data_IF_675461363480
#
_entry.id   IF_675461363480
#
_cell.length_a   1.000
_cell.length_b   1.000
_cell.length_c   1.000
_cell.angle_alpha   90.00
_cell.angle_beta   90.00
_cell.angle_gamma   90.00
#
_symmetry.space_group_name_H-M   'P 1'
#
loop_
_entity.id
_entity.type
_entity.pdbx_description
1 polymer ?
#
# COMPACT_ATOMS: atom_id res chain seq x y z
N UNK A 1 -4.09 8.25 -13.48
CA UNK A 1 -3.21 7.78 -11.65
C UNK A 1 -2.14 8.26 -11.29
N UNK A 2 -0.46 8.08 -12.59
CA UNK A 2 0.40 9.05 -12.02
C UNK A 2 0.05 10.26 -11.40
N UNK A 3 -0.73 11.22 -12.70
CA UNK A 3 -0.52 12.48 -12.32
C UNK A 3 -1.53 12.84 -10.32
N UNK A 4 -1.96 12.25 -10.37
CA UNK A 4 -2.68 11.95 -8.56
C UNK A 4 -1.46 11.57 -7.83
N UNK A 5 -0.62 10.51 -7.81
CA UNK A 5 0.33 10.34 -7.28
C UNK A 5 1.03 11.18 -7.20
N UNK A 6 1.57 11.90 -8.17
CA UNK A 6 2.70 12.72 -7.90
C UNK A 6 1.91 14.06 -7.48
N UNK A 7 0.99 14.24 -7.66
CA UNK A 7 -0.41 15.25 -6.43
C UNK A 7 -0.26 14.94 -4.76
N UNK A 8 -0.09 13.53 -5.25
CA UNK A 8 0.12 13.21 -3.21
C UNK A 8 1.65 13.02 -2.76
N UNK A 9 2.12 12.64 -3.62
CA UNK A 9 3.66 12.75 -3.37
C UNK A 9 4.42 14.08 -2.93
N UNK A 10 3.96 15.10 -3.45
CA UNK A 10 4.05 16.59 -3.46
C UNK A 10 3.57 17.03 -1.96
N UNK A 11 2.17 16.41 -2.03
CA UNK A 11 1.60 17.06 -0.97
C UNK A 11 1.63 16.26 1.10
N UNK A 12 2.54 14.91 0.49
CA UNK A 12 2.78 14.43 1.92
C UNK A 12 4.18 13.60 1.85
N UNK A 13 5.11 14.43 2.76
CA UNK A 13 6.54 13.96 2.35
C UNK A 13 6.30 12.44 2.72
N UNK A 14 7.48 11.86 1.91
CA UNK A 14 7.62 10.05 2.13
C UNK A 14 6.56 9.47 1.60
N UNK A 15 5.30 10.20 1.07
CA UNK A 15 4.59 9.13 -0.03
C UNK A 15 5.42 9.22 -1.21
N UNK A 16 5.61 7.93 -1.60
CA UNK A 16 5.98 7.20 -3.00
C UNK A 16 5.05 7.33 -4.35
N UNK A 17 5.18 7.79 -5.44
CA UNK A 17 4.80 7.80 -6.59
C UNK A 17 5.05 5.89 -7.15
N UNK A 18 3.91 5.23 -7.00
CA UNK A 18 4.21 3.91 -7.44
C UNK A 18 4.42 3.50 -8.87
N UNK A 19 5.83 2.94 -9.44
CA UNK A 19 5.86 2.60 -11.03
C UNK A 19 4.25 2.30 -11.34
N UNK A 20 3.81 2.40 -12.76
CA UNK A 20 2.79 2.06 -13.40
C UNK A 20 3.14 0.41 -13.81
N UNK A 21 4.22 -0.16 -13.84
CA UNK A 21 4.57 -1.49 -14.11
C UNK A 21 4.01 -2.00 -13.16
N UNK A 22 3.76 -1.86 -11.53
CA UNK A 22 3.45 -2.57 -10.56
C UNK A 22 2.22 -3.13 -10.76
N UNK A 23 1.49 -1.91 -11.40
CA UNK A 23 -0.30 -2.15 -11.66
C UNK A 23 -0.61 -3.24 -12.43
N UNK A 24 0.58 -3.55 -13.37
CA UNK A 24 0.13 -4.91 -14.24
C UNK A 24 0.45 -6.01 -13.21
N UNK A 25 0.99 -6.09 -12.22
CA UNK A 25 1.03 -7.43 -11.48
C UNK A 25 -0.02 -8.36 -11.71
N UNK A 26 -0.24 -9.97 -11.50
CA UNK A 26 -0.67 -10.35 -11.46
C UNK A 26 -2.31 -10.06 -10.21
N UNK A 27 -1.40 -10.27 -9.11
CA UNK A 27 -2.78 -9.69 -7.84
C UNK A 27 -3.42 -8.47 -8.48
N UNK A 28 -2.73 -7.54 -9.15
CA UNK A 28 -4.23 -6.48 -9.33
C UNK A 28 -5.53 -7.22 -10.32
N UNK A 29 -5.12 -7.82 -10.91
CA UNK A 29 -6.19 -8.69 -11.60
C UNK A 29 -6.71 -7.50 -13.04
N UNK A 30 -5.89 -7.69 -13.56
CA UNK A 30 -5.43 -6.76 -14.92
C UNK A 30 -6.09 -5.15 -14.51
N UNK A 31 -5.79 -4.95 -13.17
CA UNK A 31 -6.35 -3.43 -12.62
C UNK A 31 -8.03 -3.70 -11.91
N UNK A 32 -8.81 -5.26 -11.86
CA UNK A 32 -9.66 -5.09 -11.38
C UNK A 32 -9.67 -4.59 -9.83
N UNK A 33 -8.80 -4.74 -9.61
CA UNK A 33 -8.03 -4.23 -7.76
C UNK A 33 -7.84 -3.02 -7.47
N UNK A 34 -8.04 -2.32 -8.70
CA UNK A 34 -7.76 -1.00 -8.52
C UNK A 34 -9.04 -0.15 -8.77
N UNK A 35 -9.73 0.52 -8.11
CA UNK A 35 -11.05 0.99 -7.55
C UNK A 35 -10.70 2.85 -7.56
N UNK A 36 -11.58 2.99 -8.81
CA UNK A 36 -11.18 4.27 -8.79
C UNK A 36 -12.46 4.99 -9.05
N UNK A 37 -11.95 6.90 -8.25
CA UNK A 37 -13.67 7.19 -8.28
C UNK A 37 -12.92 8.43 -9.63
N UNK A 38 -14.23 8.63 -10.15
CA UNK A 38 -14.22 9.78 -11.62
C UNK A 38 -15.11 10.24 -11.26
N UNK A 39 -15.19 11.37 -11.99
CA UNK A 39 -16.08 12.40 -12.08
C UNK A 39 -16.64 12.14 -13.28
N UNK A 40 -17.69 12.82 -14.07
CA UNK A 40 -18.63 12.32 -15.07
C UNK A 40 -17.95 12.87 -16.44
N UNK A 41 -16.99 13.81 -16.24
CA UNK A 41 -15.80 14.42 -17.23
C UNK A 41 -14.99 13.42 -17.47
N UNK A 42 -14.75 12.95 -16.71
CA UNK A 42 -13.59 11.43 -16.74
C UNK A 42 -12.20 11.86 -15.78
N UNK A 43 -12.34 12.76 -14.78
CA UNK A 43 -11.58 13.14 -14.19
C UNK A 43 -11.56 12.16 -12.83
N UNK A 44 -10.50 12.01 -12.86
CA UNK A 44 -10.22 11.18 -11.15
C UNK A 44 -10.10 11.61 -10.02
N UNK A 45 -10.84 11.35 -9.23
CA UNK A 45 -10.77 12.08 -8.26
C UNK A 45 -10.32 11.26 -6.92
N UNK A 46 -10.08 10.07 -6.86
CA UNK A 46 -9.19 9.46 -6.08
C UNK A 46 -9.34 7.87 -6.55
N UNK A 47 -8.18 7.22 -5.80
CA UNK A 47 -8.64 5.65 -6.22
C UNK A 47 -8.03 4.17 -4.67
N UNK A 48 -8.12 3.42 -5.05
CA UNK A 48 -8.07 2.62 -3.77
C UNK A 48 -7.50 1.31 -4.40
N UNK A 49 -6.26 0.82 -5.12
CA UNK A 49 -5.54 -0.19 -4.78
C UNK A 49 -6.07 -1.51 -3.54
N UNK A 50 -6.11 -2.45 -4.41
CA UNK A 50 -6.08 -3.74 -3.71
C UNK A 50 -5.23 -4.73 -3.75
N UNK A 51 -4.20 -5.16 -3.37
CA UNK A 51 -3.20 -6.31 -3.41
C UNK A 51 -3.63 -7.85 -2.80
N UNK A 52 -4.18 -8.35 -3.32
CA UNK A 52 -3.83 -10.13 -2.02
C UNK A 52 -2.49 -10.59 -2.02
N UNK A 53 -1.85 -10.71 -1.10
CA UNK A 53 -1.17 -11.30 -0.24
C UNK A 53 -1.27 -12.58 0.10
N UNK A 54 -1.78 -14.17 -0.70
CA UNK A 54 -2.27 -14.84 0.32
C UNK A 54 -0.76 -15.54 1.04
N UNK A 55 -1.01 -16.35 2.03
CA UNK A 55 -0.13 -17.38 2.63
C UNK A 55 -0.21 -18.29 2.00
N UNK A 56 1.17 -18.93 1.74
CA UNK A 56 1.64 -20.50 1.45
C UNK A 56 0.67 -21.61 1.94
N UNK A 57 0.34 -22.11 1.37
CA UNK A 57 -0.69 -23.32 2.37
C UNK A 57 0.52 -24.12 3.68
N UNK A 58 1.80 -23.99 2.89
CA UNK A 58 2.78 -25.18 4.08
C UNK A 58 3.08 -24.04 5.29
N UNK A 59 2.83 -23.21 4.95
CA UNK A 59 3.31 -22.04 6.42
C UNK A 59 2.01 -22.31 7.65
N UNK A 60 2.71 -21.84 8.77
CA UNK A 60 2.22 -21.98 10.10
C UNK A 60 0.33 -21.28 9.45
N UNK A 61 -0.54 -22.08 10.03
CA UNK A 61 -2.18 -21.83 9.98
C UNK A 61 -2.43 -20.38 11.01
N UNK A 62 -1.76 -20.23 11.56
CA UNK A 62 -2.21 -19.33 12.57
C UNK A 62 -2.18 -17.77 12.09
N UNK A 63 -1.45 -17.55 10.87
CA UNK A 63 -0.78 -16.88 10.22
C UNK A 63 -1.76 -16.09 9.15
N UNK A 64 -2.67 -14.92 9.12
CA UNK A 64 -3.57 -15.05 8.18
C UNK A 64 -3.03 -14.39 6.83
N UNK A 65 -4.20 -14.39 5.88
CA UNK A 65 -3.84 -13.87 4.30
C UNK A 65 -4.09 -12.62 5.18
N UNK A 66 -2.84 -11.71 3.71
CA UNK A 66 -2.98 -10.19 3.83
C UNK A 66 -3.49 -9.59 2.66
N UNK A 67 -4.56 -8.90 2.78
CA UNK A 67 -4.86 -7.73 1.61
C UNK A 67 -4.53 -6.80 1.95
N UNK A 68 -3.14 -6.26 0.74
CA UNK A 68 -2.86 -5.16 1.11
C UNK A 68 -3.49 -3.94 0.26
N UNK A 69 -3.83 -2.32 1.01
CA UNK A 69 -4.73 -1.60 0.03
C UNK A 69 -4.23 0.05 0.80
N UNK A 70 -4.71 0.89 -0.27
CA UNK A 70 -4.52 2.32 0.45
C UNK A 70 -5.93 2.84 -0.27
N UNK A 71 -6.39 3.70 0.47
CA UNK A 71 -7.53 4.73 -0.13
C UNK A 71 -6.34 6.42 -0.26
N UNK A 72 -6.92 6.38 -1.25
CA UNK A 72 -6.14 7.97 -1.87
C UNK A 72 -7.05 8.58 -2.63
N UNK A 73 -8.10 9.83 -1.33
CA UNK A 73 -8.74 10.91 -2.52
C UNK A 73 -7.91 12.07 -3.32
N UNK A 74 -8.58 12.82 -4.26
CA UNK A 74 -7.15 13.74 -4.57
C UNK A 74 -7.23 14.82 -3.78
N UNK A 75 -5.89 15.40 -3.18
CA UNK A 75 -5.23 15.90 -1.86
C UNK A 75 -5.23 17.26 -2.40
N UNK A 76 -6.21 17.44 -3.33
CA UNK A 76 -6.66 19.65 -4.10
C UNK A 76 -8.10 19.20 -3.99
N UNK A 77 -9.02 18.41 -3.39
CA UNK A 77 -10.17 18.31 -3.19
C UNK A 77 -10.83 19.62 -1.99
N UNK A 78 -11.94 19.91 -1.50
CA UNK A 78 -12.39 20.67 -0.25
C UNK A 78 -12.12 19.46 0.58
N UNK A 79 -12.09 19.52 2.02
CA UNK A 79 -12.03 18.71 2.54
C UNK A 79 -13.50 17.52 2.72
N UNK A 80 -14.50 18.40 2.88
CA UNK A 80 -15.17 17.70 3.04
C UNK A 80 -15.99 16.59 1.78
N UNK A 81 -15.06 16.99 0.34
CA UNK A 81 -14.95 15.93 -0.96
C UNK A 81 -14.44 14.89 -0.61
N UNK A 82 -13.14 15.31 -0.35
CA UNK A 82 -12.08 14.52 -0.31
C UNK A 82 -12.45 13.12 0.51
N UNK A 83 -13.17 13.83 1.93
CA UNK A 83 -13.82 12.36 2.56
C UNK A 83 -15.02 11.81 2.00
N UNK A 84 -15.93 12.60 1.41
CA UNK A 84 -17.07 11.63 0.85
C UNK A 84 -16.29 10.71 -0.26
N UNK A 85 -15.77 10.71 -1.06
CA UNK A 85 -14.66 10.17 -1.95
C UNK A 85 -13.81 8.92 -1.05
N UNK A 86 -13.28 9.44 -0.19
CA UNK A 86 -12.65 8.17 0.77
C UNK A 86 -13.42 7.16 1.25
N UNK A 87 -14.79 7.72 1.97
CA UNK A 87 -15.78 6.72 2.54
C UNK A 87 -16.24 5.51 1.47
N UNK A 88 -16.57 6.61 0.08
CA UNK A 88 -16.94 5.78 -1.36
C UNK A 88 -16.03 4.65 -1.48
N UNK A 89 -14.40 4.95 -1.60
CA UNK A 89 -13.98 4.38 -2.20
C UNK A 89 -13.56 3.01 -1.01
N UNK A 90 -13.80 3.48 0.52
CA UNK A 90 -13.55 2.08 1.57
C UNK A 90 -14.98 1.59 1.25
N UNK A 91 -15.47 1.58 1.11
CA UNK A 91 -17.38 0.96 0.49
C UNK A 91 -16.94 -0.01 -0.17
N UNK A 92 -16.37 0.58 -1.48
CA UNK A 92 -15.89 -0.55 -2.64
C UNK A 92 -15.05 -1.84 -2.12
N UNK A 93 -14.06 -0.74 -1.66
CA UNK A 93 -12.70 -1.82 -0.89
C UNK A 93 -13.43 -2.92 -0.86
N UNK A 94 -13.92 -2.62 0.64
CA UNK A 94 -14.40 -3.55 1.80
C UNK A 94 -15.20 -4.71 0.75
N UNK A 95 -16.23 -4.28 0.33
CA UNK A 95 -17.33 -5.16 -1.06
C UNK A 95 -15.72 -6.15 -1.85
N UNK A 96 -14.97 -5.34 -2.08
CA UNK A 96 -14.36 -6.08 -3.36
C UNK A 96 -13.01 -7.29 -2.55
N UNK A 97 -12.50 -6.60 -1.03
CA UNK A 97 -11.77 -7.28 -0.34
C UNK A 97 -12.44 -8.85 0.14
N UNK A 98 -14.04 -8.56 0.07
CA UNK A 98 -14.70 -9.82 0.64
C UNK A 98 -14.84 -10.53 -0.63
N UNK A 99 -15.11 -10.40 -1.29
CA UNK A 99 -14.95 -11.31 -2.87
C UNK A 99 -13.47 -11.56 -2.86
N UNK A 100 -12.52 -11.35 -2.52
CA UNK A 100 -11.14 -11.97 -2.88
C UNK A 100 -10.88 -12.49 -1.79
N UNK A 101 -10.99 -12.83 -0.73
CA UNK A 101 -11.43 -13.02 0.57
C UNK A 101 -12.00 -14.52 0.30
N UNK A 102 -13.45 -14.75 -0.03
CA UNK A 102 -14.07 -15.68 -0.71
C UNK A 102 -13.28 -16.52 -1.05
N UNK A 103 -12.59 -16.10 -2.26
CA UNK A 103 -11.63 -17.19 -3.15
C UNK A 103 -10.42 -17.20 -2.70
N UNK A 104 -9.92 -17.43 -1.66
CA UNK A 104 -8.59 -17.45 -0.65
C UNK A 104 -8.81 -19.27 0.31
N UNK A 105 -8.00 -19.60 0.19
CA UNK A 105 -7.79 -21.04 1.23
C UNK A 105 -8.69 -20.56 2.56
N UNK A 106 -9.10 -21.85 3.34
CA UNK A 106 -9.62 -21.42 4.92
C UNK A 106 -8.79 -21.09 5.84
N UNK A 107 -9.21 -19.62 5.80
CA UNK A 107 -7.52 -19.17 6.82
C UNK A 107 -8.59 -17.94 7.03
N UNK A 108 -7.84 -17.17 8.39
CA UNK A 108 -8.11 -15.48 9.19
C UNK A 108 -7.46 -14.23 7.42
N UNK A 109 -8.16 -13.72 7.38
CA UNK A 109 -7.79 -12.71 6.39
C UNK A 109 -8.00 -11.68 7.01
N UNK A 110 -6.66 -10.44 6.81
CA UNK A 110 -7.12 -9.15 7.26
C UNK A 110 -6.55 -8.40 5.98
N UNK A 111 -7.24 -7.41 6.38
CA UNK A 111 -8.03 -5.96 5.19
C UNK A 111 -6.72 -5.26 5.82
N UNK A 112 -5.42 -4.44 4.96
CA UNK A 112 -4.48 -3.84 6.35
C UNK A 112 -3.88 -2.50 4.84
N UNK A 113 -4.47 -1.50 5.46
CA UNK A 113 -4.41 -0.42 4.81
C UNK A 113 -2.91 0.27 4.78
N UNK A 114 -1.75 0.50 4.18
CA UNK A 114 -0.90 1.52 4.00
C UNK A 114 -1.04 2.93 3.54
N UNK A 115 -1.21 3.65 5.11
CA UNK A 115 -0.45 5.20 5.24
C UNK A 115 1.03 5.41 5.58
N UNK A 116 1.46 6.08 4.93
CA UNK A 116 2.69 7.07 5.11
C UNK A 116 2.47 7.78 6.62
N UNK A 117 3.13 8.37 7.25
CA UNK A 117 3.01 8.40 8.88
C UNK A 117 2.80 9.87 8.72
N UNK A 118 2.93 10.87 7.64
CA UNK A 118 2.58 12.30 6.93
C UNK A 118 0.88 12.34 6.57
N UNK A 119 0.48 11.39 6.44
CA UNK A 119 -0.77 11.51 5.89
C UNK A 119 -2.02 11.15 7.11
N UNK A 120 -1.81 12.33 8.06
CA UNK A 120 -2.65 12.47 8.94
C UNK A 120 -4.40 11.94 8.65
N UNK A 121 -4.86 12.74 7.61
CA UNK A 121 -6.03 12.47 7.37
C UNK A 121 -6.56 10.76 6.76
N UNK A 122 -5.80 10.87 6.12
CA UNK A 122 -6.09 9.34 5.71
C UNK A 122 -6.05 8.49 6.98
N UNK A 123 -5.17 8.13 7.90
CA UNK A 123 -4.68 7.47 9.18
C UNK A 123 -6.00 7.17 10.31
N UNK A 124 -6.86 8.99 10.00
CA UNK A 124 -7.67 9.30 11.25
C UNK A 124 -8.76 8.74 10.39
N UNK A 125 -9.76 8.29 9.08
CA UNK A 125 -9.91 7.63 8.24
C UNK A 125 -10.08 6.23 8.61
N UNK A 126 -9.12 5.95 8.45
CA UNK A 126 -8.80 4.22 8.70
C UNK A 126 -9.17 4.11 10.19
N UNK A 127 -8.64 4.07 11.24
CA UNK A 127 -9.14 4.51 12.51
C UNK A 127 -11.00 4.95 12.92
N UNK A 128 -11.48 5.89 12.32
CA UNK A 128 -12.80 5.94 12.07
C UNK A 128 -13.27 4.46 11.54
N UNK A 129 -12.97 4.09 10.38
CA UNK A 129 -13.72 2.92 10.21
C UNK A 129 -12.88 1.78 10.42
N UNK A 130 -12.97 1.69 11.93
CA UNK A 130 -12.32 -0.07 12.70
C UNK A 130 -11.15 -0.23 12.58
N UNK A 131 -10.11 0.27 11.72
CA UNK A 131 -8.75 -0.09 11.66
C UNK A 131 -8.01 0.00 13.06
N UNK A 132 -6.89 -0.84 13.12
CA UNK A 132 -6.36 -0.54 14.20
C UNK A 132 -4.44 -0.49 14.18
N UNK A 133 -3.74 0.39 14.58
CA UNK A 133 -2.44 0.37 14.19
C UNK A 133 -1.73 -0.78 14.44
N UNK A 134 -1.35 -1.73 13.21
CA UNK A 134 -0.59 -3.27 13.40
C UNK A 134 0.83 -2.86 13.47
N UNK A 135 1.62 -2.12 12.92
CA UNK A 135 2.86 -2.02 12.58
C UNK A 135 3.15 -0.81 11.95
N UNK A 136 4.35 0.00 12.09
CA UNK A 136 4.84 0.80 11.37
C UNK A 136 6.17 0.53 10.33
N UNK A 137 6.40 0.99 9.04
CA UNK A 137 7.65 0.44 8.14
C UNK A 137 8.38 1.48 7.89
N UNK A 138 9.43 1.29 8.22
CA UNK A 138 10.36 3.09 8.30
C UNK A 138 11.22 2.62 6.48
N UNK A 139 10.96 3.37 5.28
CA UNK A 139 12.31 3.50 4.55
C UNK A 139 13.18 4.52 4.75
N UNK A 140 14.64 3.66 4.23
CA UNK A 140 15.40 4.36 5.01
C UNK A 140 16.48 4.48 3.46
N UNK A 141 16.79 5.86 3.53
CA UNK A 141 18.25 5.72 2.12
C UNK A 141 19.43 6.43 2.43
N UNK A 142 20.29 6.17 1.73
CA UNK A 142 21.25 7.04 1.82
C UNK A 142 21.94 7.01 0.42
N UNK A 143 22.60 8.11 0.09
CA UNK A 143 23.46 8.30 -1.06
C UNK A 143 24.85 7.60 -0.79
N UNK A 144 25.25 6.75 -2.48
CA UNK A 144 26.61 6.35 -2.41
C UNK A 144 27.72 6.85 -2.92
N UNK A 145 27.82 7.77 -3.42
CA UNK A 145 28.87 8.71 -3.71
C UNK A 145 29.76 8.46 -2.64
N UNK A 146 29.66 8.86 -1.34
CA UNK A 146 30.55 9.23 -0.68
C UNK A 146 31.10 7.78 -0.41
N UNK A 147 32.00 7.58 0.21
CA UNK A 147 32.63 6.10 0.19
C UNK A 147 32.31 5.43 1.50
N UNK A 148 31.18 4.58 1.69
CA UNK A 148 31.22 3.51 2.77
C UNK A 148 32.46 3.12 4.02
N UNK A 149 32.26 3.32 4.95
CA UNK A 149 33.22 2.95 5.97
C UNK A 149 33.39 1.51 5.89
N UNK A 150 34.65 0.92 5.98
CA UNK A 150 35.03 -0.34 6.08
C UNK A 150 35.59 -0.78 7.22
N UNK A 151 34.45 -1.06 8.16
CA UNK A 151 35.56 -1.72 9.10
C UNK A 151 36.05 -3.17 9.14
N UNK A 152 36.47 -3.67 9.81
CA UNK A 152 37.35 -4.54 9.57
C UNK A 152 36.36 -6.24 9.97
N UNK A 153 35.93 -7.13 9.81
CA UNK A 153 35.45 -7.96 9.88
C UNK A 153 35.76 -8.55 11.25
N UNK A 154 34.77 -8.77 12.07
CA UNK A 154 34.92 -9.96 13.39
C UNK A 154 36.15 -10.99 12.69
N UNK A 155 36.55 -11.18 14.08
CA UNK A 155 37.33 -12.59 14.13
C UNK A 155 36.46 -13.67 13.63
N UNK A 156 37.49 -14.55 12.56
CA UNK A 156 37.03 -15.99 12.60
C UNK A 156 35.91 -15.34 11.45
N UNK A 157 35.43 -14.22 10.85
CA UNK A 157 34.18 -13.95 9.99
C UNK A 157 35.04 -13.62 8.36
N UNK A 158 34.34 -14.15 7.26
CA UNK A 158 34.79 -13.76 6.24
C UNK A 158 33.49 -13.05 5.34
N UNK A 159 33.70 -12.06 4.56
CA UNK A 159 32.46 -11.49 4.38
C UNK A 159 32.99 -11.60 2.53
N UNK A 160 32.40 -11.92 1.87
CA UNK A 160 32.74 -12.16 0.18
C UNK A 160 31.74 -12.68 -0.23
N UNK A 161 31.85 -12.30 -1.95
CA UNK A 161 30.63 -12.51 -2.84
C UNK A 161 31.17 -14.48 -2.91
N UNK A 162 30.04 -15.33 -2.95
CA UNK A 162 30.82 -17.09 -3.27
C UNK A 162 31.03 -17.05 -4.66
N UNK A 163 32.07 -17.33 -4.39
CA UNK A 163 32.80 -18.33 -5.47
C UNK A 163 32.18 -18.88 -6.26
N UNK A 164 31.33 -18.65 -7.58
CA UNK A 164 31.24 -19.58 -8.45
C UNK A 164 32.16 -20.85 -9.09
#
# INVERSE_FOLDING_TARGET
MVALELRYAARYPGATVVNADVYGHPGFAGGRNILCAVRGDGVLLGYAPLFPSPVDAAADPSLPHRLWAAVKPDPDLPPSAAEAVADTLMDHLRAQAATVAAALPPRRVLLTLECVTTEAPAIRHALAHGFALEARVYALARDLPAPLPSPPPPEGVTVGLPRR
#
